data_IF_923014635002
#
_entry.id   IF_923014635002
#
_cell.length_a   1.000
_cell.length_b   1.000
_cell.length_c   1.000
_cell.angle_alpha   90.00
_cell.angle_beta   90.00
_cell.angle_gamma   90.00
#
_symmetry.space_group_name_H-M   'P 1'
#
loop_
_entity.id
_entity.type
_entity.pdbx_description
1 polymer ?
#
# COMPACT_ATOMS: atom_id res chain seq x y z
N UNK A 1 6.36 7.03 -35.14
CA UNK A 1 8.36 6.97 -35.56
C UNK A 1 8.65 7.86 -36.44
N UNK A 2 8.23 7.88 -37.57
CA UNK A 2 8.89 8.53 -39.07
C UNK A 2 9.19 10.01 -38.78
N UNK A 3 7.80 10.88 -37.99
CA UNK A 3 7.91 12.08 -37.28
C UNK A 3 8.51 12.60 -36.45
N UNK A 4 9.73 11.60 -35.79
CA UNK A 4 10.35 12.01 -34.74
C UNK A 4 12.12 11.61 -35.37
N UNK A 5 12.32 10.96 -36.25
CA UNK A 5 13.39 9.98 -37.21
C UNK A 5 13.66 10.87 -38.19
N UNK A 6 13.02 11.56 -38.87
CA UNK A 6 12.87 12.26 -39.74
C UNK A 6 14.14 12.70 -40.17
N UNK A 7 15.26 12.69 -41.20
CA UNK A 7 16.35 12.92 -41.52
C UNK A 7 16.49 14.26 -41.90
N UNK A 8 15.37 14.93 -42.06
CA UNK A 8 15.92 16.63 -42.30
C UNK A 8 14.96 16.96 -40.89
N UNK A 9 15.89 17.71 -40.09
CA UNK A 9 15.78 18.25 -38.70
C UNK A 9 14.81 19.60 -38.76
N UNK A 10 14.31 20.47 -39.72
CA UNK A 10 13.16 21.16 -39.92
C UNK A 10 12.28 20.71 -40.14
N UNK A 11 11.95 18.61 -40.52
CA UNK A 11 10.52 18.70 -40.67
C UNK A 11 10.29 17.98 -39.24
N UNK A 12 11.41 17.73 -38.42
CA UNK A 12 10.45 16.62 -37.26
C UNK A 12 9.96 17.72 -36.12
N UNK A 13 8.96 17.06 -36.16
CA UNK A 13 7.63 17.30 -35.17
C UNK A 13 8.17 18.33 -33.37
N UNK A 14 8.08 19.55 -33.39
CA UNK A 14 8.54 19.83 -31.92
C UNK A 14 8.29 18.92 -30.84
N UNK A 15 9.28 18.56 -29.92
CA UNK A 15 9.41 18.04 -28.65
C UNK A 15 8.24 18.14 -27.84
N UNK A 16 7.56 19.48 -27.87
CA UNK A 16 6.58 19.84 -27.31
C UNK A 16 5.13 19.68 -27.54
N UNK A 17 4.68 19.46 -28.46
CA UNK A 17 3.40 18.98 -29.61
C UNK A 17 3.67 17.14 -29.32
N UNK A 18 4.61 16.56 -28.57
CA UNK A 18 4.31 15.06 -28.31
C UNK A 18 3.70 14.85 -26.36
N UNK A 19 3.94 16.21 -26.06
CA UNK A 19 3.31 15.44 -24.31
C UNK A 19 2.17 15.75 -24.32
N UNK A 20 0.74 16.06 -25.50
CA UNK A 20 -0.11 15.96 -25.60
C UNK A 20 -0.61 14.17 -26.20
N UNK A 21 0.55 13.49 -26.84
CA UNK A 21 0.19 12.35 -26.97
C UNK A 21 -0.42 11.16 -26.15
N UNK A 22 -0.94 10.28 -26.50
CA UNK A 22 -2.03 9.48 -25.60
C UNK A 22 -0.43 8.57 -25.35
N UNK A 23 0.39 8.41 -25.82
CA UNK A 23 1.31 7.34 -25.93
C UNK A 23 2.92 8.04 -24.73
N UNK A 24 2.30 9.48 -23.96
CA UNK A 24 3.08 10.00 -23.15
C UNK A 24 2.32 10.47 -22.14
N UNK A 25 0.59 10.37 -22.38
CA UNK A 25 -0.07 10.53 -21.56
C UNK A 25 -1.47 9.31 -20.96
N UNK A 26 -0.20 8.37 -20.28
CA UNK A 26 -0.64 7.82 -19.60
C UNK A 26 -1.32 7.71 -18.39
N UNK A 27 -2.06 6.32 -18.14
CA UNK A 27 -2.60 6.39 -16.41
C UNK A 27 -1.52 6.64 -15.54
N UNK A 28 -0.53 5.80 -16.00
CA UNK A 28 1.03 5.34 -15.05
C UNK A 28 1.40 6.83 -15.25
N UNK A 29 1.77 7.45 -15.91
CA UNK A 29 2.15 8.93 -15.80
C UNK A 29 1.43 10.12 -14.81
N UNK A 30 0.27 9.73 -15.16
CA UNK A 30 -0.67 10.66 -14.17
C UNK A 30 -0.83 10.52 -12.82
N UNK A 31 -0.41 9.30 -12.89
CA UNK A 31 -0.95 8.63 -11.12
C UNK A 31 0.28 9.21 -10.55
N UNK A 32 1.59 8.82 -11.26
CA UNK A 32 2.86 9.69 -10.59
C UNK A 32 2.80 11.08 -10.12
N UNK A 33 2.71 11.89 -11.48
CA UNK A 33 2.55 13.30 -11.21
C UNK A 33 1.61 13.56 -9.86
N UNK A 34 0.51 12.78 -9.77
CA UNK A 34 -0.84 13.24 -8.97
C UNK A 34 0.28 12.57 -7.48
N UNK A 35 0.52 11.45 -7.16
CA UNK A 35 1.32 11.01 -6.19
C UNK A 35 2.32 12.20 -5.52
N UNK A 36 3.25 12.39 -6.65
CA UNK A 36 4.60 13.71 -6.26
C UNK A 36 3.88 14.40 -5.86
N UNK A 37 2.69 15.52 -6.25
CA UNK A 37 2.47 16.61 -6.24
C UNK A 37 0.95 16.17 -4.88
N UNK A 38 0.15 15.54 -4.42
CA UNK A 38 -0.61 15.35 -3.82
C UNK A 38 -0.85 16.59 -2.44
N UNK A 39 0.35 16.89 -2.19
CA UNK A 39 0.02 17.93 -1.17
C UNK A 39 -0.30 19.11 -2.05
N UNK A 40 -0.30 19.66 -2.53
CA UNK A 40 -0.62 21.01 -3.60
C UNK A 40 -2.29 20.77 -4.54
N UNK A 41 -3.02 19.27 -4.33
CA UNK A 41 -3.66 19.15 -4.80
C UNK A 41 -5.07 19.64 -4.11
N UNK A 42 -5.85 19.93 -4.42
CA UNK A 42 -7.37 20.59 -3.81
C UNK A 42 -8.20 19.36 -3.23
N UNK A 43 -9.48 19.40 -2.19
CA UNK A 43 -9.87 18.49 -1.95
C UNK A 43 -10.65 17.39 -3.01
N UNK A 44 -11.31 18.08 -3.80
CA UNK A 44 -11.69 17.82 -5.00
C UNK A 44 -10.88 16.88 -6.10
N UNK A 45 -9.93 17.45 -5.98
CA UNK A 45 -8.95 16.68 -6.80
C UNK A 45 -8.64 15.42 -6.64
N UNK A 46 -8.37 15.23 -4.98
CA UNK A 46 -8.30 14.05 -4.12
C UNK A 46 -9.58 13.22 -4.29
N UNK A 47 -10.81 13.44 -4.33
CA UNK A 47 -12.35 12.51 -4.30
C UNK A 47 -12.13 12.45 -5.39
N UNK A 48 -12.39 13.31 -6.65
CA UNK A 48 -11.76 12.50 -8.15
C UNK A 48 -10.89 11.51 -8.34
N UNK A 49 -9.57 11.44 -7.57
CA UNK A 49 -8.41 10.59 -7.96
C UNK A 49 -8.74 9.23 -7.10
N UNK A 50 -8.89 9.33 -5.94
CA UNK A 50 -9.28 8.05 -5.10
C UNK A 50 -10.86 7.94 -4.98
N UNK A 51 -11.60 8.36 -5.74
CA UNK A 51 -12.92 7.65 -6.15
C UNK A 51 -13.89 8.27 -5.11
N UNK A 52 -14.08 8.92 -4.51
CA UNK A 52 -15.08 8.81 -3.23
C UNK A 52 -16.26 9.69 -3.62
N UNK A 53 -16.96 10.17 -3.93
CA UNK A 53 -17.66 10.81 -4.74
C UNK A 53 -18.25 10.42 -6.54
N UNK A 54 -17.78 8.85 -6.97
CA UNK A 54 -17.52 9.18 -8.21
C UNK A 54 -19.30 8.17 -8.11
N UNK A 55 -19.60 9.02 -9.28
CA UNK A 55 -20.99 9.03 -9.77
C UNK A 55 -19.98 7.57 -10.93
N UNK A 56 -21.36 6.35 -11.67
CA UNK A 56 -21.35 5.29 -12.05
C UNK A 56 -19.96 5.39 -13.70
N UNK A 57 -20.44 6.72 -13.87
CA UNK A 57 -19.61 7.00 -15.28
C UNK A 57 -18.24 7.57 -15.09
N UNK A 58 -17.70 8.14 -13.88
CA UNK A 58 -16.25 8.30 -13.63
C UNK A 58 -15.53 7.22 -13.07
N UNK A 59 -16.58 5.94 -12.19
CA UNK A 59 -15.72 5.00 -12.07
C UNK A 59 -14.14 4.62 -12.48
N UNK A 60 -14.16 4.57 -13.75
CA UNK A 60 -12.76 4.37 -14.17
C UNK A 60 -12.22 5.16 -14.06
N UNK A 61 -11.72 6.28 -13.62
CA UNK A 61 -10.94 7.55 -13.33
C UNK A 61 -10.56 7.74 -12.02
N UNK A 62 -10.91 7.11 -11.22
CA UNK A 62 -10.45 6.31 -10.11
C UNK A 62 -9.49 5.35 -10.06
N UNK A 63 -8.15 5.98 -8.76
CA UNK A 63 -6.98 5.34 -9.24
C UNK A 63 -6.58 3.86 -9.08
N UNK A 64 -7.53 2.92 -8.40
CA UNK A 64 -7.87 1.29 -8.48
C UNK A 64 -7.90 0.76 -9.83
N UNK A 65 -9.41 1.09 -10.54
CA UNK A 65 -9.39 0.69 -12.14
C UNK A 65 -8.41 1.03 -13.04
N UNK A 66 -7.82 2.15 -12.48
CA UNK A 66 -6.50 2.69 -13.46
C UNK A 66 -5.59 1.93 -12.91
N UNK A 67 -4.54 1.50 -11.99
CA UNK A 67 -3.99 0.49 -11.33
C UNK A 67 -4.23 -0.70 -12.30
N UNK A 68 -5.58 -1.23 -12.30
CA UNK A 68 -5.52 -2.68 -12.89
C UNK A 68 -5.31 -2.84 -13.78
N UNK A 69 -5.80 -1.38 -14.59
CA UNK A 69 -5.51 -1.44 -16.64
C UNK A 69 -4.35 -1.33 -17.03
N UNK A 70 -3.24 -1.25 -15.82
CA UNK A 70 -1.15 -1.05 -15.92
C UNK A 70 -0.90 -2.15 -15.81
N UNK A 71 -0.11 -2.93 -16.65
CA UNK A 71 0.69 -4.04 -16.77
C UNK A 71 1.33 -4.53 -15.04
N UNK A 72 0.59 -5.61 -14.37
CA UNK A 72 1.20 -5.70 -13.10
C UNK A 72 2.70 -5.40 -12.65
N UNK A 73 3.46 -6.09 -13.50
CA UNK A 73 5.28 -5.70 -13.44
C UNK A 73 5.15 -4.22 -13.77
N UNK A 74 4.60 -3.20 -13.89
CA UNK A 74 4.89 -2.10 -14.19
C UNK A 74 4.37 -1.35 -12.52
N UNK A 75 3.05 -1.73 -12.24
CA UNK A 75 2.74 -1.38 -11.12
C UNK A 75 3.99 -1.99 -10.06
N UNK A 76 4.18 -3.26 -9.97
CA UNK A 76 4.78 -3.31 -9.03
C UNK A 76 6.90 -2.99 -9.13
N UNK A 77 7.17 -2.26 -10.13
CA UNK A 77 8.10 -1.71 -10.49
C UNK A 77 8.42 -0.77 -10.03
N UNK A 78 7.25 0.30 -10.70
CA UNK A 78 7.60 1.88 -10.16
C UNK A 78 6.70 2.66 -10.03
N UNK A 79 5.67 1.88 -9.30
CA UNK A 79 4.23 2.16 -8.30
C UNK A 79 4.51 2.02 -6.93
N UNK A 80 5.15 0.53 -6.80
CA UNK A 80 4.75 0.11 -5.06
C UNK A 80 5.16 0.95 -4.17
N UNK A 81 6.79 1.92 -4.41
CA UNK A 81 7.32 2.96 -3.00
C UNK A 81 6.49 4.22 -3.23
N UNK A 82 6.14 4.53 -4.87
CA UNK A 82 5.18 6.02 -4.84
C UNK A 82 3.96 5.94 -3.82
N UNK A 83 2.94 4.50 -3.96
CA UNK A 83 2.24 4.54 -3.34
C UNK A 83 1.85 4.48 -1.63
N UNK A 84 3.11 4.14 -1.89
CA UNK A 84 3.70 4.02 0.07
C UNK A 84 4.28 5.07 0.32
N UNK A 85 4.31 6.39 -0.81
CA UNK A 85 5.14 7.19 0.15
C UNK A 85 4.49 8.06 1.00
N UNK A 86 5.13 8.49 2.03
CA UNK A 86 4.38 9.53 2.80
C UNK A 86 3.02 10.37 3.01
N UNK A 87 3.18 10.93 1.88
CA UNK A 87 2.05 12.14 1.63
C UNK A 87 0.70 11.24 0.93
N UNK A 88 0.94 9.85 0.26
CA UNK A 88 0.19 8.56 -0.06
C UNK A 88 -0.25 8.38 1.37
N UNK A 89 0.70 7.74 2.03
CA UNK A 89 -0.11 6.70 3.42
C UNK A 89 -0.62 7.66 4.42
N UNK A 90 -0.83 8.79 4.39
CA UNK A 90 -1.40 9.71 5.73
C UNK A 90 -2.11 10.43 4.82
N UNK A 91 -2.35 10.42 3.57
CA UNK A 91 -4.07 10.32 2.77
C UNK A 91 -4.77 9.48 3.63
N UNK A 92 -6.23 9.94 3.77
CA UNK A 92 -7.34 9.48 4.48
C UNK A 92 -7.84 8.51 3.32
N UNK A 93 -8.08 9.60 2.56
CA UNK A 93 -8.88 8.43 1.52
C UNK A 93 -8.30 7.49 0.44
N UNK A 94 -6.78 7.52 0.86
CA UNK A 94 -5.62 6.42 0.40
C UNK A 94 -6.11 5.39 1.20
N UNK A 95 -6.16 5.54 2.50
CA UNK A 95 -6.23 4.54 3.41
C UNK A 95 -7.50 4.06 3.47
N UNK A 96 -8.79 4.44 2.97
CA UNK A 96 -9.92 4.02 2.71
C UNK A 96 -10.60 3.05 1.15
N UNK A 97 -9.78 3.91 0.40
CA UNK A 97 -10.51 3.57 -1.15
C UNK A 97 -9.15 3.26 -2.01
N UNK A 98 -7.85 2.58 -1.39
CA UNK A 98 -6.62 2.35 -2.22
C UNK A 98 -5.88 1.25 -1.37
N UNK A 99 -5.82 0.83 -0.13
CA UNK A 99 -4.90 0.46 0.36
C UNK A 99 -5.94 -0.99 0.78
N UNK A 100 -7.10 -0.96 0.96
CA UNK A 100 -7.83 -2.30 0.90
C UNK A 100 -7.56 -3.15 -0.33
N UNK A 101 -7.14 -2.56 -1.96
CA UNK A 101 -7.08 -3.39 -2.90
C UNK A 101 -5.43 -3.36 -3.22
N UNK A 102 -4.65 -2.30 -2.85
CA UNK A 102 -3.15 -2.16 -2.81
C UNK A 102 -2.99 -2.96 -1.93
N UNK A 103 -2.88 -3.89 -0.61
CA UNK A 103 -2.53 -4.17 0.19
C UNK A 103 -2.81 -6.17 0.38
N UNK A 104 -3.75 -6.53 -0.69
CA UNK A 104 -3.93 -8.05 -1.08
C UNK A 104 -3.60 -8.37 -1.56
N UNK A 105 -2.76 -9.58 -1.91
CA UNK A 105 -3.09 -10.14 -3.39
C UNK A 105 -3.78 -10.20 -3.89
N UNK A 106 -3.95 -10.59 -5.45
CA UNK A 106 -5.54 -10.41 -6.40
C UNK A 106 -6.00 -11.86 -6.41
N UNK A 107 -5.34 -12.66 -6.01
CA UNK A 107 -5.99 -13.83 -5.40
C UNK A 107 -6.74 -14.65 -4.38
N UNK A 108 -6.08 -13.68 -3.31
CA UNK A 108 -6.81 -14.05 -2.01
C UNK A 108 -7.46 -12.85 -1.68
N UNK A 109 -7.81 -12.14 -2.89
CA UNK A 109 -8.91 -10.82 -2.40
C UNK A 109 -9.23 -9.91 -3.49
N UNK A 110 -9.82 -8.52 -3.79
CA UNK A 110 -9.64 -8.06 -4.83
C UNK A 110 -8.95 -7.31 -5.14
N UNK A 111 -7.72 -7.65 -5.14
CA UNK A 111 -6.05 -7.01 -5.20
C UNK A 111 -5.41 -6.53 -6.31
N UNK A 112 -4.70 -5.69 -6.40
CA UNK A 112 -4.17 -5.14 -7.98
C UNK A 112 -3.19 -5.48 -8.14
N UNK A 113 -2.26 -6.26 -7.31
CA UNK A 113 -1.07 -6.90 -7.65
C UNK A 113 -0.94 -8.83 -7.61
N UNK A 114 -0.66 -9.44 -8.46
CA UNK A 114 -0.63 -10.66 -8.67
C UNK A 114 0.57 -11.22 -7.41
N UNK A 115 0.09 -12.49 -6.13
CA UNK A 115 1.09 -12.92 -5.49
C UNK A 115 2.30 -12.76 -5.25
N UNK A 116 2.83 -13.18 -6.42
CA UNK A 116 4.08 -13.28 -6.89
C UNK A 116 4.79 -11.70 -7.06
N UNK A 117 4.13 -10.98 -7.59
CA UNK A 117 4.60 -9.42 -7.40
C UNK A 117 4.35 -8.79 -6.33
N UNK A 118 3.26 -9.01 -5.37
CA UNK A 118 3.33 -8.67 -4.20
C UNK A 118 4.44 -9.12 -3.01
N UNK A 119 4.65 -9.85 -3.34
CA UNK A 119 5.59 -10.79 -2.31
C UNK A 119 7.29 -10.16 -2.40
N UNK A 120 7.65 -10.22 -3.94
CA UNK A 120 8.40 -9.42 -4.23
C UNK A 120 8.79 -7.89 -4.46
N UNK A 121 7.74 -7.35 -4.51
CA UNK A 121 8.08 -5.88 -4.80
C UNK A 121 7.16 -4.98 -3.99
N UNK A 122 6.06 -5.73 -3.42
CA UNK A 122 5.34 -4.97 -2.13
C UNK A 122 5.63 -5.27 -0.91
N UNK A 123 5.81 -6.50 -0.25
CA UNK A 123 6.17 -6.63 0.94
C UNK A 123 7.47 -6.29 1.34
N UNK A 124 8.53 -5.82 0.87
CA UNK A 124 10.04 -4.92 0.69
C UNK A 124 9.26 -3.60 1.33
N UNK A 125 9.05 -3.08 0.41
CA UNK A 125 8.71 -1.83 0.70
C UNK A 125 7.60 -1.40 1.73
N UNK A 126 6.72 -2.26 2.41
CA UNK A 126 5.72 -2.67 3.52
C UNK A 126 7.21 -2.76 5.12
N UNK A 127 8.01 -3.60 4.60
CA UNK A 127 8.89 -3.95 5.91
C UNK A 127 9.92 -2.99 5.81
N UNK A 128 10.32 -2.08 4.72
CA UNK A 128 10.85 -0.66 5.09
C UNK A 128 10.21 0.21 5.79
N UNK A 129 8.97 0.98 5.45
CA UNK A 129 8.08 1.24 6.26
C UNK A 129 7.73 1.03 7.90
N UNK A 130 8.45 -0.25 8.25
CA UNK A 130 8.02 -0.81 9.13
C UNK A 130 9.71 -0.05 10.52
N UNK A 131 10.84 0.45 9.01
CA UNK A 131 12.00 0.81 10.10
C UNK A 131 11.51 2.29 10.24
N UNK A 132 10.41 2.77 9.58
CA UNK A 132 10.19 4.61 9.87
C UNK A 132 9.22 4.68 11.69
N UNK A 133 10.02 5.75 12.22
CA UNK A 133 9.83 6.12 13.50
C UNK A 133 9.15 7.71 13.72
N UNK A 134 8.19 7.20 12.23
CA UNK A 134 6.54 8.09 12.84
C UNK A 134 5.42 7.85 13.33
N UNK A 135 4.99 7.56 14.09
CA UNK A 135 3.62 7.15 14.87
C UNK A 135 2.82 7.03 13.38
N UNK A 136 2.76 8.63 13.25
CA UNK A 136 1.02 8.36 11.73
C UNK A 136 1.40 7.17 10.94
N UNK A 137 2.33 6.94 10.55
CA UNK A 137 3.07 6.21 9.35
C UNK A 137 2.84 4.73 10.12
N UNK A 138 2.98 4.52 10.99
CA UNK A 138 3.06 2.97 11.72
C UNK A 138 1.55 2.86 12.27
N UNK A 139 0.73 3.80 12.64
CA UNK A 139 -0.68 3.82 12.58
C UNK A 139 -1.50 3.07 11.60
N UNK A 140 -0.82 3.72 10.54
CA UNK A 140 -1.44 3.47 9.29
C UNK A 140 -1.05 1.87 8.82
N UNK A 141 0.24 1.68 8.96
CA UNK A 141 0.30 0.46 8.63
C UNK A 141 -0.33 -0.74 9.81
N UNK A 142 -0.66 -0.57 10.53
CA UNK A 142 -1.13 -1.66 11.61
C UNK A 142 -2.56 -1.33 11.38
N UNK A 143 -3.22 -0.47 11.28
CA UNK A 143 -4.64 -0.12 10.71
C UNK A 143 -4.98 -1.93 9.97
N UNK A 144 -3.93 -1.33 8.64
CA UNK A 144 -4.33 -2.67 7.44
C UNK A 144 -3.62 -4.32 8.01
N UNK A 145 -2.88 -4.25 8.96
CA UNK A 145 -2.06 -5.39 8.79
C UNK A 145 -2.40 -6.51 8.60
N UNK A 146 -4.24 -6.12 8.97
CA UNK A 146 -4.62 -8.17 8.69
C UNK A 146 -4.45 -8.65 7.17
N UNK A 147 -4.54 -7.04 6.19
CA UNK A 147 -4.03 -7.29 4.92
C UNK A 147 -2.98 -8.14 4.10
N UNK A 148 -2.07 -7.77 5.14
CA UNK A 148 -0.11 -8.02 3.94
C UNK A 148 0.75 -9.21 5.41
N UNK A 149 -0.17 -9.16 6.41
CA UNK A 149 0.75 -9.97 7.39
C UNK A 149 1.00 -11.17 7.06
N UNK A 150 0.17 -12.09 6.38
CA UNK A 150 0.24 -13.07 6.12
C UNK A 150 0.93 -13.83 4.71
N UNK A 151 1.43 -12.59 3.96
CA UNK A 151 2.35 -12.52 3.12
C UNK A 151 3.65 -12.19 3.35
N UNK A 152 4.17 -11.95 4.76
CA UNK A 152 5.31 -11.88 5.16
C UNK A 152 6.21 -12.90 5.60
N UNK A 153 7.73 -13.16 4.83
CA UNK A 153 7.84 -14.29 5.63
C UNK A 153 8.19 -14.67 7.13
N UNK A 154 7.86 -16.28 7.25
CA UNK A 154 7.44 -15.98 8.66
C UNK A 154 8.66 -15.52 9.38
N UNK A 155 10.19 -15.91 9.00
CA UNK A 155 11.23 -15.50 10.02
C UNK A 155 10.96 -13.86 10.11
N UNK A 156 10.62 -13.16 9.25
CA UNK A 156 10.47 -11.87 9.45
C UNK A 156 9.41 -11.43 10.40
N UNK A 157 8.61 -12.08 9.82
CA UNK A 157 7.17 -11.82 10.86
C UNK A 157 7.36 -11.84 12.10
N UNK A 158 7.63 -13.15 12.71
CA UNK A 158 8.11 -13.41 14.25
C UNK A 158 9.37 -12.58 14.87
N UNK A 159 10.49 -12.69 13.80
CA UNK A 159 11.40 -11.29 14.00
C UNK A 159 10.86 -10.13 14.15
N UNK A 160 12.27 -9.35 13.32
CA UNK A 160 11.63 -8.23 12.82
C UNK A 160 10.38 -7.11 13.25
N UNK A 161 9.24 -7.56 12.44
CA UNK A 161 7.71 -7.67 12.37
C UNK A 161 7.17 -7.39 13.98
N UNK A 162 7.23 -8.41 15.13
CA UNK A 162 6.60 -8.82 15.77
C UNK A 162 7.52 -8.07 17.00
N UNK A 163 8.77 -7.66 16.47
CA UNK A 163 9.72 -6.55 17.42
C UNK A 163 8.91 -5.39 17.26
N UNK A 164 8.69 -4.67 16.43
CA UNK A 164 8.38 -3.14 15.96
C UNK A 164 7.11 -3.57 16.38
N UNK A 165 6.25 -4.30 16.29
CA UNK A 165 4.87 -4.30 16.71
C UNK A 165 5.15 -4.15 18.19
N UNK A 166 5.79 -4.92 19.02
CA UNK A 166 6.09 -4.87 20.43
C UNK A 166 6.57 -3.34 21.32
N UNK A 167 7.36 -2.74 20.16
CA UNK A 167 7.58 -1.35 20.51
C UNK A 167 6.80 -0.60 20.56
N UNK A 168 5.90 -0.17 19.40
CA UNK A 168 4.61 0.28 19.65
C UNK A 168 3.50 0.12 20.44
N UNK A 169 3.56 -1.29 21.58
CA UNK A 169 2.66 -1.35 22.48
C UNK A 169 3.26 -0.28 23.38
N UNK A 170 5.00 0.14 23.77
CA UNK A 170 5.36 0.60 24.30
C UNK A 170 5.43 2.89 24.28
N UNK A 171 4.98 2.62 23.43
CA UNK A 171 4.43 4.28 22.85
C UNK A 171 3.43 5.08 23.85
N UNK A 172 3.42 6.40 23.85
CA UNK A 172 3.11 7.11 24.98
C UNK A 172 1.83 7.76 23.78
N UNK A 173 1.39 7.21 23.01
CA UNK A 173 -0.01 7.66 21.89
C UNK A 173 -0.79 6.28 21.80
N UNK A 174 -1.92 6.62 22.68
CA UNK A 174 -2.81 5.43 22.66
C UNK A 174 -3.03 4.78 21.26
N UNK A 175 -3.39 5.90 20.64
CA UNK A 175 -4.00 4.84 18.96
C UNK A 175 -2.66 4.24 18.83
N UNK A 176 -1.94 4.06 18.68
CA UNK A 176 -0.34 3.74 17.94
C UNK A 176 0.03 2.34 19.30
N UNK A 177 -0.61 2.78 20.54
CA UNK A 177 -0.63 1.59 21.24
C UNK A 177 -2.04 0.65 21.37
N UNK A 178 -3.37 1.18 21.02
CA UNK A 178 -4.43 -0.02 20.69
C UNK A 178 -4.12 -0.38 19.21
N UNK A 179 -3.65 0.27 18.50
CA UNK A 179 -3.38 -0.48 16.93
C UNK A 179 -2.27 -2.02 16.86
N UNK A 180 -1.04 -1.30 17.84
CA UNK A 180 0.26 -2.71 17.94
C UNK A 180 -0.69 -3.55 18.38
N UNK A 181 -1.66 -3.21 19.48
CA UNK A 181 -1.87 -4.87 20.36
C UNK A 181 -2.74 -5.69 19.25
N UNK A 182 -3.99 -4.56 18.38
CA UNK A 182 -4.67 -5.36 17.73
C UNK A 182 -3.82 -6.32 16.73
N UNK A 183 -2.31 -5.59 16.26
CA UNK A 183 -1.60 -5.90 15.46
C UNK A 183 -0.96 -7.55 15.93
N UNK A 184 -0.66 -7.50 17.12
CA UNK A 184 -0.73 -8.38 17.98
C UNK A 184 -1.18 -10.00 18.14
N UNK A 185 -2.66 -8.99 17.81
CA UNK A 185 -3.57 -10.39 18.31
C UNK A 185 -3.40 -11.10 16.49
N UNK A 186 -3.29 -10.19 15.36
CA UNK A 186 -2.94 -10.98 14.59
C UNK A 186 -2.00 -11.82 14.57
N UNK A 187 -0.87 -11.70 15.09
CA UNK A 187 0.22 -12.12 15.19
C UNK A 187 0.21 -13.81 15.73
N UNK A 188 -0.53 -13.32 16.86
CA UNK A 188 -0.30 -14.49 17.38
C UNK A 188 -1.27 -15.88 16.55
N UNK A 189 -2.46 -15.16 16.05
CA UNK A 189 -3.33 -16.51 14.34
C UNK A 189 -2.63 -16.58 13.87
N UNK A 190 -1.55 -16.28 13.51
CA UNK A 190 -1.05 -16.39 11.99
C UNK A 190 0.60 -17.43 12.91
N UNK A 191 1.02 -17.06 13.76
CA UNK A 191 2.65 -17.67 14.32
C UNK A 191 2.64 -18.58 15.45
N UNK A 192 1.05 -18.29 16.48
CA UNK A 192 1.15 -18.75 17.31
C UNK A 192 1.83 -17.95 18.30
N UNK A 193 0.97 -17.92 19.77
CA UNK A 193 1.44 -17.01 21.06
C UNK A 193 3.17 -17.14 21.40
N UNK A 194 3.29 -18.58 21.55
CA UNK A 194 4.59 -18.47 21.66
C UNK A 194 5.68 -18.03 20.98
N UNK A 195 5.21 -17.87 19.45
CA UNK A 195 6.53 -17.26 18.63
C UNK A 195 6.44 -16.01 19.27
N UNK A 196 4.97 -15.19 19.27
CA UNK A 196 5.37 -13.19 18.76
C UNK A 196 4.85 -12.72 20.44
N UNK A 197 4.36 -13.71 21.58
CA UNK A 197 4.33 -12.83 22.76
C UNK A 197 5.60 -12.73 23.78
N UNK A 198 5.75 -11.56 23.94
CA UNK A 198 7.07 -11.28 25.09
C UNK A 198 7.22 -11.82 26.21
N UNK A 199 5.86 -12.70 26.67
CA UNK A 199 6.31 -13.04 28.46
C UNK A 199 5.58 -14.34 27.88
N UNK A 200 6.18 -14.94 29.04
CA UNK A 200 5.86 -16.24 29.53
C UNK A 200 4.53 -16.94 29.54
N UNK A 201 3.84 -18.39 28.25
CA UNK A 201 2.45 -18.62 28.48
C UNK A 201 2.70 -19.90 29.38
N UNK A 202 1.46 -19.95 30.15
CA UNK A 202 0.88 -20.54 30.65
C UNK A 202 -0.32 -21.10 30.95
N UNK A 203 -0.48 -22.46 31.42
CA UNK A 203 -2.12 -22.34 31.06
C UNK A 203 -2.89 -21.89 32.62
N UNK A 204 -3.77 -20.91 32.64
CA UNK A 204 -4.00 -20.34 33.82
C UNK A 204 -5.78 -20.81 33.76
N UNK A 205 -6.07 -20.74 32.63
CA UNK A 205 -7.59 -21.20 32.69
C UNK A 205 -7.95 -22.55 32.19
N UNK A 206 -9.50 -23.47 32.89
CA UNK A 206 -9.69 -24.47 32.63
C UNK A 206 -10.18 -24.67 31.30
N UNK A 207 -10.37 -26.47 30.93
CA UNK A 207 -10.91 -26.39 29.65
C UNK A 207 -12.27 -26.51 29.89
N UNK A 208 -13.03 -26.09 30.54
CA UNK A 208 -14.51 -26.29 31.23
C UNK A 208 -15.09 -26.93 29.92
N UNK A 209 -14.80 -28.46 29.81
CA UNK A 209 -16.02 -28.67 29.10
C UNK A 209 -17.35 -29.87 29.55
N UNK A 210 -18.50 -29.39 29.67
CA UNK A 210 -19.45 -29.92 30.45
C UNK A 210 -19.56 -31.29 30.01
N UNK A 211 -19.06 -32.41 31.07
CA UNK A 211 -19.40 -33.81 30.97
C UNK A 211 -20.67 -34.05 30.39
#
# INVERSE_FOLDING_TARGET
AVQLTNEDPAQRTQLSSLLGHPALSNSLIQIIEFCNTIHLKTDDEKDEFFGVNTTTVGAFRAIVPRLRSIPADVVARRLCRLLLSRYVLLEARSQAQLYPALLVPAEDGDGILPRSHFQHRMVPEILRLFKVRESAVRTVLLSHFHLYARYIAHERLVGFVTDEVIHGCHDNDNHLVAASLRALAILVEIAGADAVCPWPISKIFANGSPL
#
